data_IF_629119459144
#
_entry.id   IF_629119459144
#
_cell.length_a   1.000
_cell.length_b   1.000
_cell.length_c   1.000
_cell.angle_alpha   90.00
_cell.angle_beta   90.00
_cell.angle_gamma   90.00
#
_symmetry.space_group_name_H-M   'P 1'
#
loop_
_entity.id
_entity.type
_entity.pdbx_description
1 polymer ?
#
# COMPACT_ATOMS: atom_id res chain seq x y z
N UNK A 1 17.40 -28.99 -9.14
CA UNK A 1 17.80 -27.78 -8.55
C UNK A 1 16.70 -27.03 -8.06
N UNK A 2 16.27 -26.90 -7.16
CA UNK A 2 15.28 -26.18 -6.92
C UNK A 2 15.24 -24.48 -6.94
N UNK A 3 14.39 -24.24 -7.79
CA UNK A 3 14.68 -22.61 -8.10
C UNK A 3 14.30 -21.83 -6.39
N UNK A 4 15.23 -20.60 -6.41
CA UNK A 4 15.01 -20.10 -4.92
C UNK A 4 14.07 -19.85 -5.26
N UNK A 5 13.04 -19.64 -3.72
CA UNK A 5 11.90 -18.73 -3.23
C UNK A 5 12.73 -17.55 -2.71
N UNK A 6 11.66 -16.24 -3.38
CA UNK A 6 11.99 -15.25 -3.40
C UNK A 6 10.47 -14.36 -2.27
N UNK A 7 11.30 -14.13 -1.42
CA UNK A 7 10.60 -13.19 -0.48
C UNK A 7 11.20 -12.41 0.80
N UNK A 8 9.95 -11.71 1.26
CA UNK A 8 10.69 -10.91 2.47
C UNK A 8 9.74 -10.76 3.48
N UNK A 9 9.08 -10.11 4.65
CA UNK A 9 8.21 -9.78 5.41
C UNK A 9 8.53 -8.36 6.42
N UNK A 10 7.05 -8.06 6.06
CA UNK A 10 6.79 -6.45 6.19
C UNK A 10 6.24 -6.53 7.67
N UNK A 11 6.17 -5.99 8.77
CA UNK A 11 6.26 -6.44 10.21
C UNK A 11 5.26 -4.95 10.64
N UNK A 12 5.02 -4.67 12.21
CA UNK A 12 4.82 -3.73 13.19
C UNK A 12 5.36 -4.03 14.23
N UNK A 13 5.04 -2.86 14.87
CA UNK A 13 5.38 -2.78 16.35
C UNK A 13 4.23 -2.18 17.18
N UNK A 14 4.56 -2.32 18.33
CA UNK A 14 3.33 -1.84 19.42
C UNK A 14 2.80 -0.22 19.45
N UNK A 15 4.18 -0.16 20.05
CA UNK A 15 4.31 1.04 20.23
C UNK A 15 5.15 2.67 20.12
N UNK A 16 5.27 3.66 20.38
CA UNK A 16 5.66 5.06 19.77
C UNK A 16 7.53 4.54 20.12
N UNK A 17 7.85 3.82 20.24
CA UNK A 17 9.32 3.26 20.15
C UNK A 17 9.21 1.89 20.22
N UNK A 18 11.08 1.87 19.76
CA UNK A 18 11.27 0.54 19.31
C UNK A 18 11.57 -0.28 21.37
N UNK A 19 11.11 -1.46 21.83
CA UNK A 19 11.88 -2.50 22.20
C UNK A 19 12.73 -3.01 22.19
N UNK A 20 13.49 -4.12 23.11
CA UNK A 20 14.55 -4.53 23.12
C UNK A 20 14.03 -5.81 21.86
N UNK A 21 12.69 -6.22 22.25
CA UNK A 21 12.53 -7.58 21.38
C UNK A 21 11.93 -6.87 19.82
N UNK A 22 11.74 -5.72 19.67
CA UNK A 22 11.28 -4.98 18.21
C UNK A 22 13.24 -5.55 17.47
N UNK A 23 13.79 -4.48 18.30
CA UNK A 23 15.49 -4.39 17.57
C UNK A 23 15.83 -6.26 17.10
N UNK A 24 15.24 -6.70 18.14
CA UNK A 24 15.79 -8.10 18.00
C UNK A 24 14.94 -8.80 16.36
N UNK A 25 13.70 -9.05 16.41
CA UNK A 25 12.90 -8.76 15.30
C UNK A 25 14.08 -8.36 13.99
N UNK A 26 13.55 -6.92 14.05
CA UNK A 26 14.77 -5.98 12.87
C UNK A 26 15.51 -6.56 12.15
N UNK A 27 16.51 -6.89 13.28
CA UNK A 27 18.02 -7.52 12.60
C UNK A 27 17.46 -8.90 11.63
N UNK A 28 16.82 -10.03 11.60
CA UNK A 28 16.63 -10.67 11.20
C UNK A 28 16.54 -10.57 9.51
N UNK A 29 17.36 -11.09 8.33
CA UNK A 29 17.43 -10.49 7.22
C UNK A 29 16.20 -10.50 6.67
N UNK A 30 15.86 -11.42 6.67
CA UNK A 30 13.72 -11.63 5.95
C UNK A 30 13.04 -10.55 6.53
N UNK A 31 13.30 -10.06 7.12
CA UNK A 31 12.61 -8.65 7.55
C UNK A 31 13.39 -7.36 6.79
N UNK A 32 12.34 -7.32 6.01
CA UNK A 32 12.50 -5.85 4.90
C UNK A 32 11.84 -4.58 5.02
N UNK A 33 10.61 -4.82 5.78
CA UNK A 33 9.70 -3.75 6.01
C UNK A 33 9.36 -3.84 6.92
N UNK A 34 8.77 -2.35 7.52
CA UNK A 34 8.21 -1.78 8.97
C UNK A 34 7.00 -0.93 8.59
N UNK A 35 5.85 -1.09 9.21
CA UNK A 35 4.91 -0.43 9.00
C UNK A 35 4.29 0.30 9.73
N UNK A 36 3.98 1.51 9.88
CA UNK A 36 3.75 2.08 11.20
C UNK A 36 2.42 2.31 11.01
N UNK A 37 1.53 2.44 12.42
CA UNK A 37 0.15 2.86 12.56
C UNK A 37 -0.20 4.06 13.24
N UNK A 38 -1.28 4.57 13.51
CA UNK A 38 -1.59 5.99 14.64
C UNK A 38 -0.72 5.29 15.55
N UNK A 39 -0.93 3.98 16.34
CA UNK A 39 -0.95 3.89 17.59
C UNK A 39 0.90 4.14 17.82
N UNK A 40 1.66 4.70 16.63
CA UNK A 40 3.32 4.11 16.87
C UNK A 40 3.59 5.82 16.48
N UNK A 41 2.65 6.89 16.27
CA UNK A 41 2.37 8.18 15.84
C UNK A 41 1.97 9.37 16.89
N UNK A 42 2.93 9.50 17.45
CA UNK A 42 3.04 11.09 18.51
C UNK A 42 2.97 12.45 17.71
N UNK A 43 3.88 12.18 17.08
CA UNK A 43 4.21 14.00 16.26
C UNK A 43 5.45 13.64 15.27
N UNK A 44 5.47 14.42 14.46
CA UNK A 44 6.32 14.45 13.12
C UNK A 44 8.10 14.27 13.36
N UNK A 45 8.80 14.63 14.70
CA UNK A 45 10.17 14.53 15.00
C UNK A 45 9.97 13.56 15.66
N UNK A 46 8.54 12.80 16.63
CA UNK A 46 9.65 11.60 17.24
C UNK A 46 8.76 10.27 16.42
N UNK A 47 8.24 10.53 15.01
CA UNK A 47 8.26 9.61 13.33
C UNK A 47 9.68 9.62 13.24
N UNK A 48 10.27 10.69 12.82
CA UNK A 48 11.73 10.69 12.42
C UNK A 48 12.31 10.12 12.96
N UNK A 49 12.89 10.27 14.44
CA UNK A 49 13.87 10.04 15.60
C UNK A 49 13.57 8.20 15.57
N UNK A 50 12.02 8.36 15.39
CA UNK A 50 11.64 6.58 15.23
C UNK A 50 12.45 5.89 13.94
N UNK A 51 12.19 6.69 13.22
CA UNK A 51 12.59 5.89 11.58
C UNK A 51 13.90 5.92 11.86
N UNK A 52 15.39 7.32 11.91
CA UNK A 52 16.41 7.44 12.47
C UNK A 52 16.95 5.85 13.39
N UNK A 53 16.32 5.54 14.67
CA UNK A 53 16.76 4.27 15.27
C UNK A 53 16.27 3.09 14.26
N UNK A 54 15.74 2.97 13.74
CA UNK A 54 15.28 1.55 13.14
C UNK A 54 16.27 1.45 11.51
N UNK A 55 16.83 3.01 11.12
CA UNK A 55 17.34 2.55 10.26
C UNK A 55 19.18 2.61 10.90
N UNK A 56 19.57 2.96 12.15
CA UNK A 56 20.73 2.63 12.63
C UNK A 56 21.04 1.15 13.29
N UNK A 57 19.46 0.37 12.61
CA UNK A 57 19.77 -1.34 12.74
C UNK A 57 19.84 -1.88 11.52
N UNK A 58 19.18 -1.33 10.37
CA UNK A 58 18.54 -1.88 9.12
C UNK A 58 18.96 -0.65 8.26
N UNK A 59 19.53 -0.09 7.94
CA UNK A 59 19.92 0.65 6.68
C UNK A 59 18.69 0.77 5.63
N UNK A 60 18.59 -0.77 5.28
CA UNK A 60 18.13 -1.39 4.46
C UNK A 60 16.60 -1.56 4.44
N UNK A 61 16.06 -1.20 5.43
CA UNK A 61 14.92 -1.46 5.79
C UNK A 61 13.46 -0.56 4.77
N UNK A 62 12.44 -1.27 4.47
CA UNK A 62 11.65 -0.29 3.62
C UNK A 62 10.61 0.23 5.52
N UNK A 63 9.92 1.61 5.24
CA UNK A 63 9.41 1.86 5.89
C UNK A 63 8.22 2.57 5.24
N UNK A 64 7.23 2.13 6.01
CA UNK A 64 5.62 2.58 5.22
C UNK A 64 4.31 2.85 6.08
N UNK A 65 3.86 3.39 5.62
CA UNK A 65 2.98 3.82 6.22
C UNK A 65 1.05 4.05 5.51
N UNK A 66 -0.41 4.22 5.79
CA UNK A 66 -1.50 4.86 5.53
C UNK A 66 -1.93 5.89 5.60
N UNK A 67 -1.11 6.36 4.40
CA UNK A 67 -1.60 8.21 4.40
C UNK A 67 -2.47 8.30 2.68
N UNK A 68 -3.38 8.06 2.90
CA UNK A 68 -4.73 8.52 1.51
C UNK A 68 -5.23 9.64 1.50
N UNK A 69 -5.37 10.18 2.58
CA UNK A 69 -6.26 10.95 3.08
C UNK A 69 -7.46 10.69 3.65
N UNK A 70 -8.01 11.84 3.95
CA UNK A 70 -9.89 11.68 4.19
C UNK A 70 -9.78 10.97 5.78
N UNK A 71 -10.46 9.49 5.75
CA UNK A 71 -10.17 8.70 7.10
C UNK A 71 -9.35 7.98 6.97
N UNK A 72 -8.70 7.45 6.27
CA UNK A 72 -7.56 6.75 6.12
C UNK A 72 -6.14 7.35 5.83
N UNK A 73 -5.75 8.29 6.81
CA UNK A 73 -4.87 9.08 7.40
C UNK A 73 -3.73 8.91 9.07
N UNK A 74 -2.94 8.71 8.83
CA UNK A 74 -2.06 7.84 10.46
C UNK A 74 -1.78 9.09 10.15
N UNK A 75 -0.41 9.73 9.99
CA UNK A 75 -0.08 10.93 9.94
C UNK A 75 -0.98 12.21 10.57
N UNK A 76 -1.36 12.46 11.67
CA UNK A 76 -2.47 13.47 11.74
C UNK A 76 -2.29 14.95 12.31
N UNK A 77 -1.27 14.52 13.75
CA UNK A 77 -1.07 15.74 14.34
C UNK A 77 0.47 16.44 13.97
N UNK A 78 0.39 17.55 13.41
CA UNK A 78 1.63 18.39 13.17
C UNK A 78 1.48 17.83 11.66
N UNK A 79 0.84 17.76 10.54
CA UNK A 79 0.65 17.25 9.35
C UNK A 79 -0.62 18.13 8.93
N UNK A 80 -0.25 18.25 7.01
CA UNK A 80 -1.39 18.46 6.99
C UNK A 80 -2.43 17.32 6.72
N UNK A 81 -3.81 18.27 7.03
CA UNK A 81 -5.04 17.22 6.72
C UNK A 81 -5.35 16.99 5.69
N UNK A 82 -5.55 15.66 4.94
CA UNK A 82 -5.63 16.10 3.50
C UNK A 82 -6.73 15.52 2.92
N UNK A 83 -7.46 16.03 1.91
CA UNK A 83 -8.46 15.80 1.90
C UNK A 83 -9.43 14.42 1.60
N UNK A 84 -9.99 14.01 1.93
CA UNK A 84 -11.35 12.60 1.38
C UNK A 84 -10.41 12.57 -0.30
N UNK A 85 -10.23 11.38 -1.04
CA UNK A 85 -9.55 11.63 -2.80
C UNK A 85 -11.00 11.73 -3.20
N UNK A 86 -12.30 11.71 -2.62
CA UNK A 86 -13.22 12.00 -3.65
C UNK A 86 -13.26 13.47 -3.69
N UNK A 87 -13.22 13.97 -2.74
CA UNK A 87 -13.92 15.42 -2.66
C UNK A 87 -12.51 16.19 -3.78
N UNK A 88 -11.24 15.97 -4.33
CA UNK A 88 -10.73 16.10 -5.37
C UNK A 88 -11.16 15.71 -6.79
N UNK A 89 -11.94 14.88 -6.85
CA UNK A 89 -12.93 14.72 -8.25
C UNK A 89 -13.75 15.67 -8.50
N UNK A 90 -14.67 16.27 -7.53
CA UNK A 90 -15.45 16.92 -7.58
C UNK A 90 -15.01 18.36 -8.10
N UNK A 91 -13.46 18.78 -8.46
CA UNK A 91 -13.27 19.95 -8.58
C UNK A 91 -13.11 20.06 -10.00
N UNK A 92 -13.15 21.36 -10.64
CA UNK A 92 -12.84 21.70 -11.59
C UNK A 92 -11.64 21.15 -12.04
N UNK A 93 -10.35 21.59 -11.47
CA UNK A 93 -9.03 21.40 -11.95
C UNK A 93 -8.45 20.34 -10.76
N UNK A 94 -9.42 19.40 -10.82
CA UNK A 94 -9.26 17.86 -10.32
C UNK A 94 -7.63 17.30 -10.48
N UNK A 95 -7.25 17.11 -11.96
CA UNK A 95 -6.15 16.70 -12.08
C UNK A 95 -4.18 17.38 -11.37
N UNK A 96 -4.81 18.33 -11.66
CA UNK A 96 -4.01 19.28 -10.96
C UNK A 96 -3.75 19.20 -9.78
N UNK A 97 -4.93 19.13 -8.94
CA UNK A 97 -5.22 18.91 -7.34
C UNK A 97 -4.94 17.58 -6.72
N UNK A 98 -5.17 16.77 -7.64
CA UNK A 98 -4.01 15.35 -7.47
C UNK A 98 -3.09 14.73 -7.59
N UNK A 99 -2.19 15.98 -8.76
CA UNK A 99 -0.63 15.51 -8.30
C UNK A 99 -0.32 16.83 -7.38
N UNK A 100 -1.06 17.56 -6.99
CA UNK A 100 -0.84 18.91 -5.80
C UNK A 100 -0.55 17.33 -4.53
N UNK A 101 -1.71 17.51 -4.32
CA UNK A 101 -2.21 16.43 -3.06
C UNK A 101 -1.04 14.96 -2.98
N UNK A 102 -0.88 14.54 -3.96
CA UNK A 102 0.42 13.65 -4.18
C UNK A 102 1.60 13.78 -4.13
N UNK A 103 2.07 14.93 -4.29
CA UNK A 103 3.40 15.39 -3.92
C UNK A 103 3.30 16.24 -2.57
N UNK A 104 2.05 16.47 -2.34
CA UNK A 104 2.46 17.17 -1.00
C UNK A 104 2.63 16.27 0.56
N UNK A 105 1.26 14.84 -0.11
CA UNK A 105 1.34 13.67 0.97
C UNK A 105 2.58 13.24 0.84
N UNK A 106 3.41 12.64 0.08
CA UNK A 106 4.50 12.04 -0.31
C UNK A 106 5.76 13.15 0.21
N UNK A 107 5.95 14.10 0.07
CA UNK A 107 6.72 15.17 1.17
C UNK A 107 7.10 15.03 2.33
N UNK A 108 5.61 15.26 3.06
CA UNK A 108 5.14 14.84 4.33
C UNK A 108 5.93 13.84 4.60
N UNK A 109 5.26 12.61 4.00
CA UNK A 109 5.79 11.06 4.56
C UNK A 109 7.12 11.07 4.50
N UNK A 110 7.96 11.59 3.28
CA UNK A 110 9.40 11.14 3.24
C UNK A 110 10.16 12.23 3.89
N UNK A 111 10.01 13.56 4.87
CA UNK A 111 10.68 14.07 5.63
C UNK A 111 10.57 13.88 7.28
N UNK A 112 9.57 12.84 7.15
CA UNK A 112 9.86 12.03 8.71
C UNK A 112 10.59 10.86 8.50
N UNK A 113 11.17 10.52 7.60
CA UNK A 113 12.38 8.92 7.23
C UNK A 113 11.65 7.98 7.02
N UNK A 114 10.45 7.89 6.09
CA UNK A 114 9.52 6.97 5.88
C UNK A 114 9.97 6.77 4.10
N UNK A 115 9.42 5.75 3.83
CA UNK A 115 9.52 5.42 2.30
C UNK A 115 8.98 5.78 1.32
N UNK A 116 7.68 4.92 2.01
CA UNK A 116 6.37 5.55 1.01
C UNK A 116 5.07 5.25 1.85
N UNK A 117 3.94 5.61 0.75
CA UNK A 117 2.72 5.36 1.72
C UNK A 117 1.77 4.35 0.91
N UNK A 118 1.31 3.53 0.96
CA UNK A 118 0.18 2.17 0.35
C UNK A 118 -0.52 3.27 -0.04
N UNK A 119 -0.78 4.15 -1.29
CA UNK A 119 -1.01 4.91 -1.99
C UNK A 119 -0.66 4.84 -3.62
N UNK A 120 -2.05 5.48 -4.54
CA UNK A 120 -3.13 5.56 -4.47
C UNK A 120 -4.35 4.07 -4.46
N UNK A 121 -5.27 4.66 -3.77
CA UNK A 121 -6.16 3.81 -4.26
C UNK A 121 -6.75 3.58 -5.40
N UNK A 122 -6.94 2.59 -6.00
CA UNK A 122 -7.34 2.53 -7.64
C UNK A 122 -8.83 1.51 -6.96
N UNK A 123 -9.02 1.36 -6.62
CA UNK A 123 -10.77 0.80 -6.52
C UNK A 123 -11.64 1.90 -7.18
N UNK A 124 -12.52 1.34 -7.81
CA UNK A 124 -13.67 2.55 -8.15
C UNK A 124 -15.52 2.54 -7.32
N UNK A 125 -15.80 3.23 -7.11
CA UNK A 125 -16.89 4.01 -6.21
C UNK A 125 -18.06 3.24 -6.63
N UNK A 126 -18.53 1.90 -6.84
CA UNK A 126 -20.22 1.53 -7.55
C UNK A 126 -20.62 1.75 -6.46
N UNK A 127 -20.71 2.77 -4.78
CA UNK A 127 -21.88 2.82 -3.84
C UNK A 127 -21.84 1.44 -3.10
N UNK A 128 -21.52 0.54 -3.51
CA UNK A 128 -21.36 -0.74 -2.96
C UNK A 128 -20.47 -1.41 -1.75
N UNK A 129 -19.62 -1.30 -2.05
CA UNK A 129 -18.43 -1.80 -0.60
C UNK A 129 -18.00 -0.51 0.41
N UNK A 130 -18.27 -0.94 1.18
CA UNK A 130 -17.99 0.09 2.75
C UNK A 130 -16.96 0.33 3.14
N UNK A 131 -15.61 -0.71 2.45
CA UNK A 131 -14.63 -0.43 2.85
C UNK A 131 -13.88 0.56 1.18
N UNK A 132 -14.82 0.66 0.46
CA UNK A 132 -13.65 1.25 -0.30
C UNK A 132 -14.82 3.04 -0.11
N UNK A 133 -16.27 3.33 -0.56
CA UNK A 133 -16.41 4.66 -0.90
C UNK A 133 -15.51 5.77 -0.99
N UNK A 134 -15.47 6.74 -0.06
CA UNK A 134 -14.84 8.11 -0.31
C UNK A 134 -12.61 7.96 -0.53
N UNK A 135 -12.47 6.80 -0.47
CA UNK A 135 -11.48 6.31 -0.66
C UNK A 135 -11.29 6.48 -2.40
N UNK A 136 -11.78 5.96 -2.59
CA UNK A 136 -11.90 5.76 -4.30
C UNK A 136 -11.97 7.36 -5.03
N UNK A 137 -11.21 7.78 -6.04
CA UNK A 137 -11.75 8.86 -6.56
C UNK A 137 -12.59 8.61 -7.19
N UNK A 138 -13.37 7.73 -7.85
CA UNK A 138 -14.90 7.59 -8.93
C UNK A 138 -15.18 6.24 -9.18
N UNK A 139 -16.40 6.57 -9.43
CA UNK A 139 -17.36 4.93 -9.87
C UNK A 139 -16.52 4.89 -11.46
N UNK A 140 -16.29 5.98 -12.21
CA UNK A 140 -16.12 6.09 -13.55
C UNK A 140 -14.05 5.60 -13.81
N UNK A 141 -14.20 4.55 -14.44
CA UNK A 141 -13.06 3.99 -14.86
C UNK A 141 -11.85 4.78 -15.51
N UNK A 142 -12.38 5.28 -16.23
CA UNK A 142 -11.58 6.60 -17.07
C UNK A 142 -11.22 7.64 -15.91
N UNK A 143 -12.00 8.42 -15.23
CA UNK A 143 -11.74 9.75 -14.45
C UNK A 143 -11.25 9.38 -13.33
N UNK A 144 -11.22 8.01 -12.63
CA UNK A 144 -10.57 7.22 -11.81
C UNK A 144 -8.92 7.15 -12.46
N UNK A 145 -8.99 6.40 -13.52
CA UNK A 145 -7.47 6.44 -13.80
C UNK A 145 -6.81 7.42 -14.30
N UNK A 146 -7.43 8.57 -14.65
CA UNK A 146 -6.58 10.04 -14.82
C UNK A 146 -6.17 10.68 -13.66
N UNK A 147 -7.22 10.38 -12.73
CA UNK A 147 -7.02 11.31 -11.55
C UNK A 147 -6.07 10.57 -10.83
N UNK A 148 -6.02 9.43 -10.28
CA UNK A 148 -5.21 8.42 -9.48
C UNK A 148 -3.46 8.64 -10.59
N UNK A 149 -3.47 8.76 -11.75
CA UNK A 149 -2.22 8.71 -12.60
C UNK A 149 -1.53 10.63 -12.04
N UNK A 150 -2.42 11.66 -12.40
CA UNK A 150 -2.15 12.76 -11.54
C UNK A 150 -1.29 12.45 -10.18
N UNK A 151 -2.24 11.71 -9.42
CA UNK A 151 -1.95 11.34 -7.86
C UNK A 151 -0.46 11.13 -7.81
N UNK A 152 -0.22 9.87 -9.14
CA UNK A 152 0.79 9.23 -8.71
C UNK A 152 2.48 10.20 -9.74
N UNK A 153 2.15 10.96 -10.29
CA UNK A 153 2.80 11.34 -11.36
C UNK A 153 3.37 12.57 -10.07
N UNK A 154 2.72 13.44 -8.54
CA UNK A 154 2.34 13.98 -7.73
C UNK A 154 4.05 13.26 -7.31
N UNK A 155 3.55 11.79 -6.65
CA UNK A 155 4.21 11.30 -5.10
C UNK A 155 5.66 10.61 -6.05
N UNK A 156 5.66 10.45 -7.34
CA UNK A 156 6.70 10.32 -7.94
C UNK A 156 7.47 11.57 -8.23
N UNK A 157 6.95 13.19 -8.52
CA UNK A 157 7.65 13.84 -8.61
C UNK A 157 8.53 14.71 -7.05
N UNK A 158 8.07 13.90 -5.37
CA UNK A 158 8.54 14.04 -4.60
C UNK A 158 9.64 13.06 -4.10
N UNK A 159 9.64 12.00 -5.02
CA UNK A 159 10.77 11.20 -4.92
C UNK A 159 10.13 9.41 -4.23
N UNK A 160 9.24 9.48 -3.82
CA UNK A 160 7.79 8.34 -3.24
C UNK A 160 7.97 7.59 -4.60
N UNK A 161 7.63 6.51 -4.17
CA UNK A 161 7.43 5.22 -5.39
C UNK A 161 5.69 4.30 -4.60
N UNK A 162 4.93 4.39 -5.75
CA UNK A 162 3.40 4.46 -5.88
C UNK A 162 2.95 2.59 -5.90
N UNK A 163 1.94 2.25 -4.28
CA UNK A 163 1.62 1.21 -4.78
C UNK A 163 -0.12 1.13 -4.91
N UNK A 164 -0.60 0.60 -6.50
CA UNK A 164 -1.70 0.57 -6.23
C UNK A 164 -2.95 0.11 -5.67
N UNK A 165 -3.67 -0.23 -5.06
CA UNK A 165 -4.80 -1.04 -4.00
C UNK A 165 -5.83 -0.76 -4.64
N UNK A 166 -7.00 -2.16 -4.36
CA UNK A 166 -6.36 -2.96 -3.79
C UNK A 166 -6.69 -3.66 -5.17
N UNK A 167 -5.77 -4.53 -5.95
CA UNK A 167 -5.70 -5.22 -7.38
C UNK A 167 -6.52 -6.89 -7.03
N UNK A 168 -7.74 -7.33 -7.85
CA UNK A 168 -7.62 -6.52 -9.20
C UNK A 168 -8.95 -5.51 -8.73
N UNK A 169 -9.53 -5.23 -7.61
CA UNK A 169 -10.24 -4.31 -7.55
C UNK A 169 -11.62 -4.51 -6.52
N UNK A 170 -11.82 -4.08 -5.69
CA UNK A 170 -12.72 -4.31 -3.88
C UNK A 170 -13.85 -3.72 -4.56
N UNK A 171 -14.16 -2.88 -4.85
CA UNK A 171 -14.99 -1.71 -5.04
C UNK A 171 -16.91 -2.47 -6.00
N UNK A 172 -16.51 -4.09 -6.27
CA UNK A 172 -17.88 -4.10 -5.99
C UNK A 172 -17.92 -5.21 -5.70
N UNK A 173 -17.14 -6.11 -4.75
CA UNK A 173 -17.14 -7.02 -3.81
C UNK A 173 -17.99 -6.60 -2.52
N UNK A 174 -18.76 -7.50 -2.10
CA UNK A 174 -19.83 -7.33 -1.09
C UNK A 174 -19.05 -8.40 0.23
N UNK A 175 -19.46 -7.77 1.46
CA UNK A 175 -18.79 -9.06 2.51
C UNK A 175 -20.51 -9.62 2.79
N UNK A 176 -20.44 -10.85 3.20
CA UNK A 176 -21.78 -11.24 3.19
C UNK A 176 -21.62 -10.85 4.91
N UNK A 177 -22.93 -10.11 5.66
CA UNK A 177 -23.22 -10.16 6.70
C UNK A 177 -22.72 -11.21 8.01
N UNK A 178 -22.04 -12.35 7.60
CA UNK A 178 -21.78 -13.46 8.93
C UNK A 178 -20.37 -13.96 8.69
N UNK A 179 -19.48 -12.83 8.85
CA UNK A 179 -18.22 -13.98 8.69
C UNK A 179 -17.15 -14.30 7.67
N UNK A 180 -17.72 -14.06 6.42
CA UNK A 180 -16.89 -14.63 5.17
C UNK A 180 -16.14 -13.68 4.37
N UNK A 181 -15.15 -14.16 3.65
CA UNK A 181 -14.29 -13.23 2.69
C UNK A 181 -14.98 -12.52 1.83
N UNK A 182 -15.04 -11.19 1.55
CA UNK A 182 -15.83 -10.76 -0.03
C UNK A 182 -15.42 -11.21 -1.11
N UNK A 183 -17.12 -11.54 -1.83
CA UNK A 183 -16.96 -12.15 -3.12
C UNK A 183 -17.37 -11.03 -4.06
N UNK A 184 -16.38 -11.52 -5.34
CA UNK A 184 -16.83 -10.59 -6.61
C UNK A 184 -17.49 -11.99 -7.40
N UNK A 185 -18.75 -11.76 -7.65
CA UNK A 185 -19.42 -13.12 -8.26
C UNK A 185 -19.11 -12.83 -10.05
N UNK A 186 -18.74 -11.09 -10.54
CA UNK A 186 -18.68 -11.13 -11.86
C UNK A 186 -17.81 -12.02 -13.05
N UNK A 187 -18.01 -12.38 -14.26
CA UNK A 187 -16.63 -12.73 -15.22
C UNK A 187 -15.96 -12.02 -15.17
N UNK A 188 -14.64 -12.42 -15.33
CA UNK A 188 -13.63 -11.91 -15.80
C UNK A 188 -13.78 -10.57 -16.60
N UNK A 189 -14.80 -10.82 -17.94
CA UNK A 189 -14.53 -9.68 -18.65
C UNK A 189 -15.23 -8.43 -18.18
N UNK A 190 -16.17 -8.35 -17.81
CA UNK A 190 -17.01 -7.46 -16.61
C UNK A 190 -15.90 -6.59 -15.79
N UNK A 191 -14.93 -7.88 -15.31
CA UNK A 191 -13.85 -7.35 -14.32
C UNK A 191 -12.92 -6.55 -15.00
N UNK A 192 -12.59 -7.10 -15.89
CA UNK A 192 -11.43 -6.57 -16.98
C UNK A 192 -12.12 -4.58 -17.67
N UNK A 193 -13.51 -4.80 -18.22
CA UNK A 193 -14.15 -3.50 -18.23
C UNK A 193 -14.06 -2.09 -17.20
N UNK A 194 -14.16 -2.78 -15.99
CA UNK A 194 -14.30 -2.02 -15.16
C UNK A 194 -13.41 -1.90 -14.52
N UNK A 195 -13.38 -2.56 -13.07
CA UNK A 195 -12.52 -2.48 -12.11
C UNK A 195 -10.96 -3.08 -12.43
N UNK A 196 -10.60 -3.62 -13.08
CA UNK A 196 -9.49 -3.94 -13.60
C UNK A 196 -8.64 -2.75 -14.58
N UNK A 197 -9.79 -1.75 -15.30
CA UNK A 197 -9.23 -0.85 -15.88
C UNK A 197 -7.75 0.07 -15.65
N UNK A 198 -8.40 0.59 -14.43
CA UNK A 198 -6.84 1.44 -13.25
C UNK A 198 -5.84 0.91 -13.47
N UNK A 199 -5.77 -0.61 -13.14
CA UNK A 199 -4.64 -1.03 -12.96
C UNK A 199 -3.64 -1.89 -14.53
N UNK A 200 -4.73 -2.19 -15.52
CA UNK A 200 -3.74 -2.34 -16.25
C UNK A 200 -3.67 -1.11 -17.26
N UNK A 201 -4.04 0.62 -16.83
CA UNK A 201 -3.94 1.60 -17.93
C UNK A 201 -2.34 1.95 -16.89
N UNK A 202 -2.46 2.20 -15.36
CA UNK A 202 -1.42 2.42 -15.10
C UNK A 202 0.11 1.58 -14.37
N UNK A 203 -0.28 0.13 -14.98
CA UNK A 203 0.37 -0.86 -14.70
C UNK A 203 2.34 -0.93 -14.51
N UNK A 204 2.22 0.46 -15.74
CA UNK A 204 3.64 0.87 -15.92
C UNK A 204 4.37 2.09 -15.16
N UNK A 205 3.08 2.89 -14.58
CA UNK A 205 3.43 4.36 -13.47
C UNK A 205 3.89 3.47 -12.06
N UNK A 206 2.76 2.08 -11.55
CA UNK A 206 2.98 1.35 -10.33
C UNK A 206 4.64 1.01 -9.85
N UNK A 207 5.07 1.47 -8.95
CA UNK A 207 6.28 0.88 -8.99
C UNK A 207 5.55 -0.91 -7.53
N UNK A 208 4.75 -0.72 -7.03
CA UNK A 208 3.83 -1.55 -6.40
C UNK A 208 2.46 -1.57 -6.47
N UNK A 209 2.13 -3.07 -6.40
CA UNK A 209 0.62 -2.95 -5.91
C UNK A 209 0.19 -4.03 -4.85
N UNK A 210 -0.71 -4.16 -4.28
CA UNK A 210 -1.10 -4.69 -3.28
C UNK A 210 -2.73 -5.08 -3.46
N UNK A 211 -2.81 -6.39 -3.64
CA UNK A 211 -4.03 -7.11 -4.04
C UNK A 211 -4.96 -7.15 -3.16
N UNK A 212 -6.22 -7.31 -3.27
CA UNK A 212 -7.62 -7.08 -2.71
C UNK A 212 -7.66 -8.73 -1.61
N UNK A 213 -8.43 -8.36 -0.90
CA UNK A 213 -8.85 -9.96 0.02
C UNK A 213 -10.41 -10.07 -0.40
N UNK A 214 -9.94 -9.94 -1.27
CA UNK A 214 -11.69 -11.14 -2.49
C UNK A 214 -11.29 -12.06 -3.22
N UNK A 215 -12.12 -13.00 -2.96
CA UNK A 215 -12.70 -13.99 -3.94
C UNK A 215 -13.04 -13.49 -5.01
N UNK A 216 -12.90 -14.69 -6.19
CA UNK A 216 -13.46 -13.90 -7.36
C UNK A 216 -13.82 -15.28 -8.24
N UNK A 217 -14.56 -15.58 -7.95
CA UNK A 217 -15.14 -17.38 -8.10
C UNK A 217 -15.36 -17.87 -9.60
N UNK A 218 -15.92 -17.43 -10.58
CA UNK A 218 -15.76 -17.07 -11.95
C UNK A 218 -13.97 -17.04 -12.65
N UNK A 219 -13.20 -16.91 -11.66
CA UNK A 219 -12.07 -16.34 -11.70
C UNK A 219 -10.93 -17.76 -11.61
N UNK A 220 -10.79 -17.72 -9.75
CA UNK A 220 -10.06 -18.52 -9.25
C UNK A 220 -10.80 -18.44 -8.30
N UNK A 221 -10.90 -19.58 -7.25
CA UNK A 221 -11.30 -19.75 -5.65
C UNK A 221 -11.05 -19.29 -4.63
N UNK A 222 -9.26 -18.76 -4.76
CA UNK A 222 -8.37 -18.00 -3.75
C UNK A 222 -8.12 -16.30 -3.39
N UNK A 223 -8.55 -15.82 -2.86
CA UNK A 223 -8.25 -14.64 -2.47
C UNK A 223 -7.51 -14.39 -3.89
N UNK A 224 -7.43 -12.65 -4.09
CA UNK A 224 -6.63 -12.59 -5.14
C UNK A 224 -5.32 -12.21 -4.96
N UNK A 225 -4.72 -12.03 -3.69
CA UNK A 225 -3.56 -12.22 -3.23
C UNK A 225 -2.40 -13.81 -2.96
N UNK A 226 -3.53 -14.79 -2.93
CA UNK A 226 -3.03 -16.19 -2.89
C UNK A 226 -3.53 -17.07 -4.40
N UNK A 227 -3.52 -16.41 -5.22
CA UNK A 227 -3.74 -16.59 -6.95
C UNK A 227 -2.72 -16.29 -7.54
N UNK A 228 -2.17 -17.47 -7.91
CA UNK A 228 -1.00 -17.57 -9.11
C UNK A 228 -1.85 -17.12 -11.04
N UNK A 229 -3.09 -17.29 -10.64
CA UNK A 229 -4.09 -16.83 -11.92
C UNK A 229 -3.78 -15.29 -11.67
N UNK A 230 -4.59 -14.70 -10.60
CA UNK A 230 -4.62 -13.52 -10.47
C UNK A 230 -3.24 -12.37 -10.54
N UNK A 231 -1.97 -12.90 -9.88
CA UNK A 231 -0.82 -12.63 -9.92
C UNK A 231 0.26 -12.65 -10.78
N UNK A 232 0.04 -14.05 -11.21
CA UNK A 232 1.25 -14.05 -12.20
C UNK A 232 0.36 -14.23 -13.35
N UNK A 233 -0.44 -15.03 -14.32
CA UNK A 233 -1.14 -14.86 -15.33
C UNK A 233 -1.62 -13.86 -15.93
N UNK A 234 -2.59 -12.85 -14.77
CA UNK A 234 -3.33 -11.45 -15.38
C UNK A 234 -2.47 -10.66 -14.82
N UNK A 235 -2.04 -10.33 -14.09
CA UNK A 235 -1.21 -9.23 -13.42
C UNK A 235 0.27 -8.85 -13.75
N UNK A 236 1.20 -9.97 -14.23
CA UNK A 236 2.49 -9.98 -14.71
C UNK A 236 1.90 -10.70 -16.14
N UNK A 237 1.38 -11.35 -16.79
CA UNK A 237 1.33 -11.62 -17.55
C UNK A 237 0.81 -10.85 -18.97
N UNK A 238 -0.71 -10.88 -18.83
CA UNK A 238 -1.38 -10.03 -19.87
C UNK A 238 -1.06 -8.40 -19.28
N UNK A 239 -0.79 -8.35 -18.01
CA UNK A 239 -0.82 -6.55 -17.33
C UNK A 239 0.33 -6.07 -17.74
N UNK A 240 1.38 -6.60 -17.97
CA UNK A 240 2.94 -6.82 -18.04
C UNK A 240 3.90 -6.08 -16.55
N UNK A 241 2.96 -5.83 -15.75
CA UNK A 241 3.29 -5.63 -14.28
C UNK A 241 4.42 -6.43 -13.93
N UNK A 242 5.78 -5.49 -13.77
CA UNK A 242 7.02 -5.98 -13.40
C UNK A 242 7.48 -5.29 -11.84
N UNK A 243 6.26 -4.65 -11.30
CA UNK A 243 6.49 -3.94 -9.80
C UNK A 243 7.03 -4.81 -8.97
N UNK A 244 6.89 -4.33 -7.28
CA UNK A 244 6.39 -5.14 -6.23
C UNK A 244 5.18 -5.29 -6.32
N UNK A 245 5.11 -6.81 -5.83
CA UNK A 245 3.56 -7.76 -5.54
C UNK A 245 4.08 -7.49 -4.00
N UNK A 246 2.94 -6.51 -2.98
CA UNK A 246 2.96 -7.12 -1.25
C UNK A 246 1.35 -7.92 -1.54
N UNK A 247 1.66 -8.69 -0.15
CA UNK A 247 0.37 -9.22 0.02
C UNK A 247 -0.50 -8.25 0.64
N UNK A 248 -1.83 -8.59 1.00
CA UNK A 248 -2.66 -7.82 1.70
C UNK A 248 -1.96 -8.60 3.36
N UNK A 249 -2.81 -7.86 4.23
CA UNK A 249 -2.12 -7.91 5.94
C UNK A 249 -2.74 -9.92 5.86
N UNK A 250 -1.73 -10.42 6.10
CA UNK A 250 -1.72 -12.22 6.58
C UNK A 250 -2.46 -12.01 7.74
N UNK A 251 -2.45 -11.40 8.77
CA UNK A 251 -3.42 -11.29 10.01
C UNK A 251 -4.68 -11.08 10.22
N UNK A 252 -5.30 -10.72 8.77
CA UNK A 252 -6.23 -10.20 8.86
C UNK A 252 -7.46 -11.75 8.50
N UNK A 253 -8.56 -11.28 8.83
CA UNK A 253 -10.28 -12.24 8.79
C UNK A 253 -10.08 -13.10 7.71
N UNK A 254 -9.72 -12.08 6.43
CA UNK A 254 -9.80 -12.48 5.22
C UNK A 254 -8.67 -13.47 4.79
N UNK A 255 -7.50 -13.03 5.54
CA UNK A 255 -6.30 -14.29 5.00
C UNK A 255 -6.55 -15.68 6.09
N UNK A 256 -7.71 -15.73 7.14
CA UNK A 256 -7.65 -16.76 7.74
C UNK A 256 -8.23 -18.34 6.40
N UNK A 257 -8.57 -18.00 5.72
CA UNK A 257 -8.72 -19.64 4.69
C UNK A 257 -7.39 -20.11 4.28
N UNK A 258 -6.43 -20.18 4.87
CA UNK A 258 -4.90 -20.62 4.69
C UNK A 258 -4.79 -20.62 5.92
N UNK A 259 -4.60 -21.75 6.60
CA UNK A 259 -3.95 -22.12 8.13
C UNK A 259 -3.55 -21.02 8.97
N UNK A 260 -2.39 -21.11 9.22
CA UNK A 260 -1.76 -20.08 10.40
C UNK A 260 -0.91 -18.89 8.95
N UNK A 261 -0.08 -18.40 10.01
CA UNK A 261 0.98 -16.85 9.52
C UNK A 261 1.78 -17.83 8.52
N UNK A 262 2.23 -18.75 8.86
CA UNK A 262 3.43 -19.54 8.34
C UNK A 262 2.94 -20.19 7.08
N UNK A 263 1.48 -20.71 7.18
CA UNK A 263 1.03 -21.37 5.73
C UNK A 263 0.67 -19.81 4.66
N UNK A 264 0.09 -19.05 5.32
CA UNK A 264 -0.20 -17.94 4.24
C UNK A 264 0.99 -16.72 3.69
N UNK A 265 2.59 -16.99 4.60
CA UNK A 265 3.57 -16.29 3.87
C UNK A 265 3.57 -16.89 2.86
N UNK A 266 3.91 -18.48 3.32
CA UNK A 266 4.46 -19.79 2.11
C UNK A 266 3.67 -19.13 0.88
N UNK A 267 2.19 -19.53 1.26
CA UNK A 267 1.35 -19.42 -0.36
C UNK A 267 0.99 -17.83 -0.85
N UNK A 268 1.40 -16.76 -0.03
CA UNK A 268 1.76 -15.43 -0.75
C UNK A 268 2.75 -15.62 -1.60
N UNK A 269 3.66 -15.80 -1.11
CA UNK A 269 5.05 -16.02 -1.39
C UNK A 269 5.16 -17.10 -3.18
N UNK A 270 4.05 -18.22 -2.72
CA UNK A 270 3.92 -19.00 -3.94
C UNK A 270 3.05 -18.26 -4.90
N UNK A 271 2.57 -17.52 -4.55
CA UNK A 271 1.55 -17.09 -5.94
C UNK A 271 2.19 -15.74 -6.61
N UNK A 272 3.14 -15.23 -5.62
CA UNK A 272 4.16 -14.29 -6.24
C UNK A 272 3.91 -13.36 -5.58
N UNK A 273 4.03 -12.93 -4.25
CA UNK A 273 4.03 -11.84 -3.69
C UNK A 273 5.72 -11.84 -3.42
N UNK A 274 6.21 -10.51 -3.45
CA UNK A 274 7.58 -10.35 -2.95
C UNK A 274 7.21 -10.23 -1.67
N UNK A 275 6.43 -9.74 -0.86
CA UNK A 275 6.55 -9.35 0.40
C UNK A 275 5.54 -9.70 1.17
N UNK A 276 5.17 -10.42 2.45
CA UNK A 276 4.34 -10.36 2.95
C UNK A 276 4.12 -9.81 4.30
N UNK A 277 2.94 -9.04 4.28
CA UNK A 277 2.39 -8.20 5.48
C UNK A 277 1.68 -8.91 6.44
N UNK A 278 2.34 -8.76 7.77
CA UNK A 278 1.35 -9.58 9.07
C UNK A 278 1.65 -8.23 9.95
N UNK A 279 0.33 -7.92 10.24
CA UNK A 279 0.43 -6.54 11.12
C UNK A 279 -0.52 -7.10 12.17
N UNK A 280 -0.34 -6.13 13.59
CA UNK A 280 -1.00 -6.36 14.77
C UNK A 280 -0.87 -7.20 15.55
N UNK A 281 -0.03 -8.54 15.41
CA UNK A 281 0.47 -9.83 16.03
C UNK A 281 1.54 -10.05 15.47
N UNK A 282 2.42 -10.01 16.89
CA UNK A 282 3.63 -10.35 16.82
C UNK A 282 3.22 -11.84 16.89
N UNK A 283 2.48 -12.22 17.75
CA UNK A 283 3.13 -14.22 17.51
C UNK A 283 2.81 -14.66 15.91
N UNK A 284 2.02 -13.73 15.40
CA UNK A 284 1.61 -14.27 13.46
C UNK A 284 3.05 -13.77 12.82
N UNK A 285 3.81 -12.93 13.52
CA UNK A 285 4.81 -12.09 12.89
C UNK A 285 6.20 -13.45 13.01
N UNK A 286 6.39 -13.61 14.00
CA UNK A 286 7.19 -14.73 14.51
C UNK A 286 7.47 -15.98 14.10
N UNK A 287 6.07 -16.73 13.74
CA UNK A 287 5.77 -17.86 12.45
C UNK A 287 6.04 -17.61 11.28
N UNK A 288 5.53 -16.21 10.91
CA UNK A 288 6.00 -16.07 9.48
C UNK A 288 7.12 -15.76 9.13
N UNK A 289 7.62 -15.58 10.06
CA UNK A 289 9.44 -15.05 10.12
C UNK A 289 10.38 -16.63 9.98
N UNK A 290 9.69 -17.50 10.77
CA UNK A 290 10.23 -18.40 11.11
C UNK A 290 9.88 -19.39 10.03
N UNK A 291 8.68 -19.06 9.37
CA UNK A 291 8.36 -20.16 8.14
C UNK A 291 9.82 -19.45 6.45
N UNK A 292 9.58 -18.42 6.69
CA UNK A 292 10.37 -17.46 5.81
C UNK A 292 11.67 -17.79 5.73
N UNK A 293 12.50 -18.27 7.09
CA UNK A 293 13.84 -19.03 7.74
C UNK A 293 14.30 -19.93 6.83
N UNK A 294 12.68 -21.13 7.34
CA UNK A 294 12.54 -22.67 6.91
C UNK A 294 12.64 -23.09 5.40
N UNK A 295 12.09 -22.04 4.73
CA UNK A 295 11.97 -22.11 3.45
C UNK A 295 13.06 -21.27 2.16
N UNK A 296 14.13 -20.58 3.44
CA UNK A 296 15.53 -20.37 2.81
C UNK A 296 15.43 -18.94 1.72
N UNK A 297 14.30 -17.96 2.36
CA UNK A 297 13.39 -17.26 1.38
C UNK A 297 14.99 -15.77 0.78
N UNK A 298 14.92 -15.66 -0.47
CA UNK A 298 16.05 -14.80 -1.12
C UNK A 298 15.33 -13.36 -1.06
N UNK A 299 15.25 -12.20 -0.43
CA UNK A 299 15.00 -11.27 -0.53
C UNK A 299 14.82 -10.63 -2.04
N UNK A 300 13.85 -10.33 -2.44
CA UNK A 300 13.37 -9.73 -3.87
C UNK A 300 14.44 -8.74 -4.18
N UNK A 301 15.18 -8.53 -5.36
CA UNK A 301 16.07 -7.33 -5.82
C UNK A 301 15.28 -6.21 -6.14
N UNK A 302 13.71 -6.69 -6.49
CA UNK A 302 12.90 -5.39 -6.87
C UNK A 302 12.63 -4.56 -5.78
N UNK A 303 12.73 -4.90 -4.55
CA UNK A 303 12.35 -4.62 -3.32
C UNK A 303 12.93 -2.94 -3.06
N UNK A 304 14.49 -2.84 -3.47
CA UNK A 304 14.64 -1.53 -3.35
C UNK A 304 14.31 -0.54 -4.05
N UNK A 305 13.55 -0.62 -5.23
CA UNK A 305 12.37 0.28 -5.84
C UNK A 305 11.75 1.19 -4.95
N UNK A 306 11.16 0.27 -4.21
CA UNK A 306 10.34 1.27 -3.20
C UNK A 306 11.15 1.93 -2.14
N UNK A 307 12.53 1.71 -2.11
CA UNK A 307 13.31 3.41 -1.20
C UNK A 307 12.98 4.41 -1.49
N UNK A 308 12.81 5.26 -0.56
CA UNK A 308 12.60 6.97 -1.22
C UNK A 308 13.58 7.43 -2.15
N UNK A 309 13.55 7.93 -2.94
CA UNK A 309 14.77 8.55 -3.88
C UNK A 309 14.86 10.36 -3.51
N UNK A 310 14.16 11.31 -2.30
CA UNK A 310 14.43 12.34 -2.09
C UNK A 310 14.36 12.11 -0.43
N UNK A 311 15.17 13.22 0.45
CA UNK A 311 14.96 13.15 1.75
C UNK A 311 14.44 14.96 1.69
N UNK A 312 13.29 15.14 2.13
CA UNK A 312 13.18 16.89 1.81
C UNK A 312 13.62 17.46 3.20
N UNK A 313 13.81 16.63 4.09
CA UNK A 313 14.74 17.28 5.46
C UNK A 313 13.44 17.93 6.29
N UNK A 314 14.00 18.38 7.25
CA UNK A 314 12.92 19.44 8.53
C UNK A 314 12.45 20.61 7.89
N UNK A 315 13.26 20.98 7.39
CA UNK A 315 12.50 22.58 6.49
C UNK A 315 11.62 22.25 5.19
N UNK A 316 11.08 21.55 5.03
CA UNK A 316 10.68 21.14 3.79
C UNK A 316 9.13 22.10 3.54
N UNK A 317 8.60 22.75 4.52
CA UNK A 317 8.09 23.78 4.75
C UNK A 317 8.44 25.07 3.98
N UNK A 318 9.57 25.28 4.15
CA UNK A 318 10.52 26.71 3.66
C UNK A 318 10.32 26.36 1.89
N UNK A 319 10.34 25.24 1.43
CA UNK A 319 10.04 24.87 0.06
C UNK A 319 8.67 25.99 -0.67
N UNK A 320 9.30 26.28 -2.18
CA UNK A 320 8.24 27.41 -2.89
C UNK A 320 7.53 26.74 -2.79
N UNK A 321 7.51 25.17 -3.55
CA UNK A 321 6.20 24.86 -4.30
C UNK A 321 5.83 23.93 -2.93
N UNK A 322 5.88 23.84 -1.52
CA UNK A 322 4.94 23.63 -0.41
C UNK A 322 4.13 24.15 -0.49
N UNK A 323 4.10 25.74 -0.24
CA UNK A 323 3.54 27.13 -0.47
C UNK A 323 2.49 26.69 -1.69
N UNK A 324 3.16 26.69 -2.33
CA UNK A 324 2.25 26.91 -3.83
C UNK A 324 1.39 25.69 -3.93
N UNK A 325 1.66 24.10 -3.34
CA UNK A 325 0.83 23.32 -2.99
C UNK A 325 -0.09 23.31 -2.92
N UNK A 326 -0.01 24.03 -1.18
CA UNK A 326 -1.07 24.31 -0.34
C UNK A 326 -1.73 25.49 -0.86
N UNK A 327 -1.68 26.27 -1.57
CA UNK A 327 -2.31 27.54 -1.65
C UNK A 327 -3.24 27.15 -2.77
N UNK A 328 -2.82 26.07 -3.80
CA UNK A 328 -3.91 25.46 -4.71
C UNK A 328 -4.84 24.68 -4.17
N UNK A 329 -4.53 24.18 -2.58
CA UNK A 329 -5.61 23.25 -2.32
C UNK A 329 -6.58 23.98 -1.21
N UNK A 330 -5.94 24.98 -0.97
CA UNK A 330 -6.81 25.64 -0.28
C UNK A 330 -7.88 27.27 -0.67
N UNK A 331 -7.69 27.03 -1.94
CA UNK A 331 -8.19 27.54 -3.21
C UNK A 331 -9.31 26.92 -3.29
N UNK A 332 -9.49 25.69 -3.48
CA UNK A 332 -10.11 24.32 -3.86
C UNK A 332 -10.89 24.12 -2.64
N UNK A 333 -10.72 24.25 -1.28
CA UNK A 333 -11.48 24.53 0.00
C UNK A 333 -10.73 22.53 0.40
N UNK A 334 -10.28 21.98 -0.11
CA UNK A 334 -9.70 20.58 -0.21
C UNK A 334 -8.95 20.89 1.13
N UNK A 335 -8.14 21.57 1.94
CA UNK A 335 -7.43 21.91 2.98
C UNK A 335 -7.52 23.21 4.04
N UNK A 336 -7.22 23.11 5.02
CA UNK A 336 -7.27 24.22 6.30
C UNK A 336 -5.82 25.10 5.79
#
# INVERSE_FOLDING_TARGET
MTTPLYGSLMVDIAGTWLTAEDRQLLRQPEVGGLIIFARNIESPRQVRELCESIRAIRPDLLLAVDQEGGRVQRLRQGFVKLPAIRAIAGCADAEQLARQCGWLMATEVLAVGLDLSFAPVLDLDHERSAVVGHRAFEGDPERATQLAGAFIRGMAEAGMAATGKHFPGHGWAEADSHVAIPTDERSLEEIRQNDLRPFAALSRDLAAVMPAHVIYPQVDSQPAGFSRRWLQDILRGELGFDGVIFSDDLSMAGAHVVGDAASRIEAALTAGCDMGLVCNDRAAAELALSAAQRLNVVAPKGLARMRRRAFPGVDYRQDPRWAQALSALRAAQLVE
#
